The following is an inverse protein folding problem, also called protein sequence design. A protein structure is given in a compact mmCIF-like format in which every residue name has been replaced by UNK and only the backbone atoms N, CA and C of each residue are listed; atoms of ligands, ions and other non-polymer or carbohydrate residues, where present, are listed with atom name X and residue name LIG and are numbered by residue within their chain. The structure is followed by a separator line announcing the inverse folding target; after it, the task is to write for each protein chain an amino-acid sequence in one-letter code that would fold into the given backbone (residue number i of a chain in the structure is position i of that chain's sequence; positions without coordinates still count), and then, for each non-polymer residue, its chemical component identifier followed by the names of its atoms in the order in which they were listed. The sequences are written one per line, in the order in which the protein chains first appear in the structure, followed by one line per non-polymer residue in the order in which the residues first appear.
data_IF_789289973839
#
_entry.id   IF_789289973839
#
_cell.length_a   1.000
_cell.length_b   1.000
_cell.length_c   1.000
_cell.angle_alpha   90.00
_cell.angle_beta   90.00
_cell.angle_gamma   90.00
#
_symmetry.space_group_name_H-M   'P 1'
#
loop_
_entity.id
_entity.type
_entity.pdbx_description
1 polymer ?
#
# COMPACT_ATOMS: atom_id res chain seq x y z
N UNK A 1 -1.50 3.29 12.59
CA UNK A 1 -0.89 4.57 12.34
C UNK A 1 -1.34 4.90 10.97
N UNK A 2 -1.13 6.23 10.53
CA UNK A 2 -1.70 7.04 9.48
C UNK A 2 -0.56 7.69 8.67
N UNK A 3 0.10 8.27 9.21
CA UNK A 3 1.41 9.64 8.91
C UNK A 3 2.61 8.46 9.73
N UNK A 4 4.04 8.37 8.77
CA UNK A 4 5.34 8.59 9.54
C UNK A 4 6.19 9.73 9.14
N UNK A 5 6.92 10.46 10.02
CA UNK A 5 7.23 11.15 10.00
C UNK A 5 8.88 10.53 10.55
N UNK A 6 9.96 10.34 9.70
CA UNK A 6 11.04 9.94 9.42
C UNK A 6 12.58 11.16 9.70
N UNK A 7 13.10 11.45 10.33
CA UNK A 7 14.47 12.53 10.27
C UNK A 7 15.81 11.39 10.33
N UNK A 8 16.00 11.72 8.88
CA UNK A 8 17.09 10.59 8.54
C UNK A 8 18.15 11.37 8.60
N UNK A 9 18.69 10.78 9.65
CA UNK A 9 20.34 10.75 10.53
C UNK A 9 21.57 9.86 10.06
N UNK A 10 21.51 8.41 9.77
CA UNK A 10 22.49 7.85 9.72
C UNK A 10 21.89 6.89 8.21
N UNK A 11 23.12 6.18 7.94
CA UNK A 11 23.30 4.97 6.59
C UNK A 11 23.62 4.05 7.41
N UNK A 12 22.72 3.27 6.80
CA UNK A 12 23.14 1.64 7.73
C UNK A 12 23.98 1.08 6.41
N UNK A 13 25.28 0.35 7.11
CA UNK A 13 26.06 -0.38 6.07
C UNK A 13 25.64 -1.70 6.68
N UNK A 14 26.20 -2.25 5.37
CA UNK A 14 26.29 -3.83 5.28
C UNK A 14 26.48 -4.85 6.78
N UNK A 15 27.54 -4.27 7.34
CA UNK A 15 28.08 -5.02 8.80
C UNK A 15 27.02 -4.31 9.46
N UNK A 16 25.88 -3.59 9.22
CA UNK A 16 24.96 -3.08 10.53
C UNK A 16 25.23 -1.26 11.48
N UNK A 17 26.62 -1.14 11.19
CA UNK A 17 27.09 0.10 11.25
C UNK A 17 26.10 1.48 10.76
N UNK A 18 26.11 2.35 12.06
CA UNK A 18 24.80 3.85 11.15
C UNK A 18 26.35 4.46 11.39
N UNK A 19 26.44 5.04 10.10
CA UNK A 19 27.61 5.95 9.68
C UNK A 19 26.30 7.52 9.46
N UNK A 20 27.18 8.67 9.80
CA UNK A 20 25.82 9.65 10.24
C UNK A 20 25.77 10.27 8.60
N UNK A 21 24.73 10.88 8.04
CA UNK A 21 24.13 11.26 6.87
C UNK A 21 25.00 12.70 6.61
N UNK A 22 25.66 13.41 5.73
CA UNK A 22 26.17 14.62 5.36
C UNK A 22 25.58 15.51 5.58
N UNK A 23 24.01 15.42 5.27
CA UNK A 23 23.00 16.24 5.27
C UNK A 23 21.95 15.59 6.07
N UNK A 24 20.94 16.01 7.32
CA UNK A 24 20.40 15.41 7.44
C UNK A 24 18.64 15.84 6.46
N UNK A 25 17.84 14.85 6.63
CA UNK A 25 16.72 15.03 5.85
C UNK A 25 15.20 15.00 6.22
N UNK A 26 14.33 14.93 5.76
CA UNK A 26 12.92 14.63 6.58
C UNK A 26 12.54 13.47 5.14
N UNK A 27 12.10 12.52 5.77
CA UNK A 27 11.36 11.44 4.58
C UNK A 27 9.98 11.14 5.74
N UNK A 28 8.73 11.38 4.64
CA UNK A 28 7.53 11.36 5.58
C UNK A 28 6.67 10.37 4.57
N UNK A 29 5.77 9.33 5.04
CA UNK A 29 4.79 8.46 4.40
C UNK A 29 3.17 8.58 5.05
N UNK A 30 2.54 8.58 3.65
CA UNK A 30 0.73 8.69 4.99
C UNK A 30 0.52 7.68 3.62
N UNK A 31 -0.21 6.63 4.66
CA UNK A 31 -1.34 5.81 3.82
C UNK A 31 -2.82 6.54 3.06
N UNK A 32 -2.34 6.68 1.72
CA UNK A 32 -3.29 7.16 1.46
C UNK A 32 -5.03 6.79 1.77
N UNK A 33 -5.12 5.46 1.19
CA UNK A 33 -6.36 4.27 1.37
C UNK A 33 -7.13 4.55 3.40
N UNK A 34 -5.47 4.57 4.21
CA UNK A 34 -5.90 4.92 5.33
C UNK A 34 -6.34 6.11 5.43
N UNK A 35 -5.95 7.51 5.14
CA UNK A 35 -5.93 8.69 5.37
C UNK A 35 -7.91 8.76 4.72
N UNK A 36 -8.03 8.06 3.88
CA UNK A 36 -9.55 8.48 3.20
C UNK A 36 -9.98 7.50 3.60
N UNK A 37 -10.34 6.31 4.05
CA UNK A 37 -11.19 5.86 5.19
C UNK A 37 -11.29 6.16 6.60
N UNK A 38 -10.74 6.92 7.24
CA UNK A 38 -10.74 7.69 8.23
C UNK A 38 -11.30 9.49 8.19
N UNK A 39 -11.18 10.16 6.82
CA UNK A 39 -11.87 10.90 6.46
C UNK A 39 -13.46 10.82 6.08
N UNK A 40 -13.72 9.01 5.67
CA UNK A 40 -14.87 8.75 5.15
C UNK A 40 -15.44 8.14 6.20
N UNK A 41 -15.25 8.06 7.69
CA UNK A 41 -15.41 7.28 8.85
C UNK A 41 -15.42 5.80 8.73
N UNK A 42 -15.00 5.11 7.61
CA UNK A 42 -14.66 3.76 7.47
C UNK A 42 -13.54 2.98 8.60
N UNK A 43 -14.21 1.73 8.92
CA UNK A 43 -13.33 1.29 9.79
C UNK A 43 -12.33 0.35 9.18
N UNK A 44 -12.06 0.32 7.70
CA UNK A 44 -11.39 -0.48 6.84
C UNK A 44 -11.08 0.14 5.81
N UNK A 45 -9.94 -0.01 5.21
CA UNK A 45 -9.85 0.46 3.98
C UNK A 45 -10.32 -0.18 2.72
N UNK A 46 -10.94 -1.19 3.12
CA UNK A 46 -11.86 -1.96 2.05
C UNK A 46 -12.99 -1.56 2.05
N UNK A 47 -13.36 -0.58 2.47
CA UNK A 47 -14.13 0.19 2.95
C UNK A 47 -14.52 1.23 1.86
N UNK A 48 -13.58 1.91 2.16
CA UNK A 48 -13.68 3.09 1.15
C UNK A 48 -13.69 3.60 -0.45
N UNK A 49 -14.32 4.35 -0.94
CA UNK A 49 -14.85 4.60 -2.13
C UNK A 49 -13.44 4.10 -3.06
N UNK A 50 -11.97 3.97 -2.70
CA UNK A 50 -11.13 3.36 -3.44
C UNK A 50 -10.92 2.16 -4.03
N UNK A 51 -11.74 1.59 -2.83
CA UNK A 51 -12.20 -0.26 -3.28
C UNK A 51 -13.42 -0.63 -3.30
N UNK A 52 -14.10 0.45 -3.68
CA UNK A 52 -15.54 0.37 -3.75
C UNK A 52 -16.41 -0.22 -5.64
N UNK A 53 -15.28 0.34 -6.63
CA UNK A 53 -14.95 -0.52 -8.09
C UNK A 53 -14.81 -1.37 -8.14
N UNK A 54 -13.81 -1.71 -6.50
CA UNK A 54 -13.68 -3.85 -6.71
C UNK A 54 -14.26 -4.71 -6.68
N UNK A 55 -14.88 -3.84 -5.16
CA UNK A 55 -16.41 -4.46 -4.46
C UNK A 55 -17.53 -4.53 -5.51
N UNK A 56 -17.43 -4.01 -6.18
CA UNK A 56 -18.90 -3.93 -7.17
C UNK A 56 -18.32 -4.23 -8.73
N UNK A 57 -17.29 -4.94 -9.07
CA UNK A 57 -16.88 -5.60 -10.56
C UNK A 57 -16.48 -7.17 -10.20
N UNK A 58 -15.79 -7.32 -9.06
CA UNK A 58 -15.62 -8.99 -8.53
C UNK A 58 -16.28 -9.68 -7.97
N UNK A 59 -17.65 -9.66 -7.43
CA UNK A 59 -18.22 -10.31 -7.13
C UNK A 59 -19.49 -11.41 -8.24
N UNK A 60 -19.62 -10.47 -9.05
CA UNK A 60 -20.52 -11.44 -10.07
C UNK A 60 -19.47 -11.82 -10.98
N UNK A 61 -18.09 -11.70 -10.78
CA UNK A 61 -17.40 -12.87 -12.09
C UNK A 61 -16.34 -13.48 -10.78
N UNK A 62 -16.85 -13.25 -9.81
CA UNK A 62 -16.08 -14.83 -8.91
C UNK A 62 -17.14 -14.64 -7.50
N UNK A 63 -17.28 -16.29 -7.10
CA UNK A 63 -18.31 -16.34 -6.10
C UNK A 63 -17.09 -16.28 -4.84
N UNK A 64 -16.45 -15.15 -4.50
CA UNK A 64 -15.31 -14.72 -3.27
C UNK A 64 -16.57 -14.55 -2.11
N UNK A 65 -15.98 -15.30 -0.95
CA UNK A 65 -16.76 -14.41 -0.05
C UNK A 65 -15.81 -13.41 0.56
N UNK A 66 -16.23 -12.20 1.68
CA UNK A 66 -15.50 -11.41 2.27
C UNK A 66 -13.96 -11.56 2.28
N UNK A 67 -13.12 -11.79 2.79
CA UNK A 67 -12.10 -12.39 2.48
C UNK A 67 -11.07 -12.49 1.49
N UNK A 68 -11.64 -13.69 0.54
CA UNK A 68 -11.25 -13.44 -0.65
C UNK A 68 -11.20 -12.79 -1.29
N UNK A 69 -12.65 -11.24 -1.30
CA UNK A 69 -12.50 -10.39 -2.33
C UNK A 69 -11.84 -9.36 -1.73
N UNK A 70 -11.22 -8.97 -0.84
CA UNK A 70 -10.52 -8.31 0.28
C UNK A 70 -8.60 -8.50 -0.27
N UNK A 71 -7.98 -9.86 -0.54
CA UNK A 71 -7.44 -10.60 -0.46
C UNK A 71 -6.99 -10.29 -2.47
N UNK A 72 -8.27 -10.72 -3.55
CA UNK A 72 -7.95 -10.78 -4.78
C UNK A 72 -7.82 -9.32 -4.92
N UNK A 73 -8.72 -8.04 -4.58
CA UNK A 73 -8.90 -6.83 -5.11
C UNK A 73 -7.11 -5.90 -4.61
N UNK A 74 -6.65 -6.67 -3.62
CA UNK A 74 -5.65 -5.60 -3.62
C UNK A 74 -4.20 -6.39 -3.98
N UNK A 75 -4.06 -7.81 -4.35
CA UNK A 75 -3.39 -8.42 -4.84
C UNK A 75 -3.33 -8.01 -7.05
N UNK A 76 -5.01 -7.98 -7.48
CA UNK A 76 -4.80 -7.82 -8.97
C UNK A 76 -4.62 -5.68 -8.33
N UNK A 77 -5.02 -4.98 -7.89
CA UNK A 77 -3.92 -3.40 -7.57
C UNK A 77 -2.33 -4.04 -7.97
N UNK A 78 -2.26 -4.95 -7.02
CA UNK A 78 -0.44 -4.88 -7.20
C UNK A 78 0.04 -5.22 -8.53
N UNK A 79 -0.63 -6.38 -8.88
CA UNK A 79 -0.61 -6.64 -10.37
C UNK A 79 -0.35 -5.78 -11.57
N UNK A 80 -1.35 -5.01 -11.39
CA UNK A 80 -1.80 -4.13 -12.57
C UNK A 80 -0.59 -3.02 -12.54
N UNK A 81 -0.54 -2.50 -11.21
CA UNK A 81 1.37 -1.73 -11.10
C UNK A 81 2.16 -2.16 -11.60
N UNK A 82 2.96 -3.30 -11.57
CA UNK A 82 3.94 -4.31 -11.18
C UNK A 82 3.84 -4.26 -12.95
N UNK A 83 2.84 -4.82 -14.18
CA UNK A 83 3.24 -5.61 -15.31
C UNK A 83 2.82 -4.11 -16.04
N UNK A 84 2.18 -3.17 -15.43
CA UNK A 84 2.22 -1.98 -15.90
C UNK A 84 3.94 -0.93 -16.18
N UNK A 85 4.36 -1.36 -15.13
CA UNK A 85 6.19 -0.76 -15.03
C UNK A 85 6.76 -1.72 -15.92
N UNK A 86 5.90 -2.62 -16.43
CA UNK A 86 6.91 -3.41 -17.98
C UNK A 86 7.48 -4.78 -16.88
N UNK A 87 7.40 -5.24 -15.86
CA UNK A 87 7.33 -6.70 -15.13
C UNK A 87 6.85 -7.26 -15.77
N UNK A 88 7.22 -8.68 -16.01
CA UNK A 88 6.81 -9.90 -16.48
C UNK A 88 6.56 -10.96 -15.81
N UNK A 89 6.00 -11.75 -15.51
CA UNK A 89 6.07 -13.10 -14.49
C UNK A 89 7.01 -13.85 -15.31
N UNK A 90 7.78 -14.56 -14.30
CA UNK A 90 8.85 -16.03 -14.75
C UNK A 90 8.59 -16.39 -14.01
N UNK A 91 9.30 -17.93 -13.86
CA UNK A 91 9.06 -18.96 -13.13
C UNK A 91 10.34 -18.95 -12.09
#
# INVERSE_FOLDING_TARGET
EVWNHVMMRHRRLADGSLVPLPQRNVDTGLGLERLASLLQGERSVFHGDVFEPWRRLLPPLWGLDEISLRLVSDHLRSAVVVLGDGVRPAA
#
